data_IF_107541587174
#
_entry.id   IF_107541587174
#
_cell.length_a   1.000
_cell.length_b   1.000
_cell.length_c   1.000
_cell.angle_alpha   90.00
_cell.angle_beta   90.00
_cell.angle_gamma   90.00
#
_symmetry.space_group_name_H-M   'P 1'
#
loop_
_entity.id
_entity.type
_entity.pdbx_description
1 polymer ?
#
# COMPACT_ATOMS: atom_id res chain seq x y z
N UNK A 1 11.02 14.77 4.67
CA UNK A 1 10.33 15.49 5.42
C UNK A 1 8.65 15.82 5.45
N UNK A 2 7.64 15.50 5.93
CA UNK A 2 6.53 15.88 5.54
C UNK A 2 6.13 16.62 6.60
N UNK A 3 5.21 18.01 6.79
CA UNK A 3 4.91 18.84 7.73
C UNK A 3 5.93 18.51 9.00
N UNK A 4 7.17 18.48 9.11
CA UNK A 4 8.68 18.64 9.75
C UNK A 4 8.57 17.38 10.75
N UNK A 5 8.11 16.10 9.97
CA UNK A 5 8.07 15.04 10.72
C UNK A 5 8.78 13.77 9.62
N UNK A 6 9.29 13.00 10.03
CA UNK A 6 9.38 11.60 8.86
C UNK A 6 8.92 11.52 8.20
N UNK A 7 8.30 10.96 7.01
CA UNK A 7 7.28 10.43 6.45
C UNK A 7 7.19 9.15 6.70
N UNK A 8 7.93 7.93 7.20
CA UNK A 8 7.38 7.08 8.30
C UNK A 8 6.61 7.18 9.34
N UNK A 9 6.52 8.42 9.96
CA UNK A 9 6.17 8.72 11.10
C UNK A 9 4.72 8.76 10.99
N UNK A 10 3.80 8.81 9.90
CA UNK A 10 2.79 9.24 9.49
C UNK A 10 2.25 7.45 9.47
N UNK A 11 2.59 6.74 8.91
CA UNK A 11 2.47 5.39 8.72
C UNK A 11 2.35 4.91 10.19
N UNK A 12 3.46 4.74 10.84
CA UNK A 12 3.55 4.18 12.36
C UNK A 12 1.92 4.81 13.09
N UNK A 13 2.03 5.87 13.00
CA UNK A 13 0.92 6.60 13.57
C UNK A 13 -0.50 5.81 13.09
N UNK A 14 -0.76 5.87 11.97
CA UNK A 14 -1.95 5.49 11.86
C UNK A 14 -1.77 4.18 12.13
N UNK A 15 -1.13 3.02 12.16
CA UNK A 15 -1.06 1.71 12.20
C UNK A 15 -1.61 1.67 14.20
N UNK A 16 -0.56 2.57 15.18
CA UNK A 16 -0.79 2.57 16.56
C UNK A 16 -2.43 2.99 16.58
N UNK A 17 -2.75 4.60 15.88
CA UNK A 17 -4.01 4.43 16.05
C UNK A 17 -5.05 3.62 15.54
N UNK A 18 -5.09 2.68 14.69
CA UNK A 18 -5.74 1.47 14.49
C UNK A 18 -6.49 0.79 15.95
N UNK A 19 -5.02 0.17 16.47
CA UNK A 19 -5.03 -0.66 17.74
C UNK A 19 -5.43 -1.67 17.69
N UNK A 20 -5.43 -2.56 16.56
CA UNK A 20 -5.29 -3.90 15.76
C UNK A 20 -4.11 -4.71 15.93
N UNK A 21 -3.01 -4.14 16.10
CA UNK A 21 -1.76 -5.05 15.57
C UNK A 21 -1.60 -5.24 17.07
N UNK A 22 -0.45 -6.47 17.17
CA UNK A 22 -0.26 -7.05 18.30
C UNK A 22 1.35 -6.64 18.01
N UNK A 23 1.79 -6.59 17.42
CA UNK A 23 3.13 -5.70 17.23
C UNK A 23 3.09 -4.76 15.72
N UNK A 24 4.17 -4.17 15.44
CA UNK A 24 4.33 -3.02 14.40
C UNK A 24 6.15 -3.15 13.90
N UNK A 25 6.29 -4.03 12.98
CA UNK A 25 7.66 -4.01 12.41
C UNK A 25 8.08 -3.39 11.17
N UNK A 26 9.19 -2.34 11.71
CA UNK A 26 9.59 -1.66 10.33
C UNK A 26 10.97 -2.56 10.14
N UNK A 27 10.74 -2.80 8.36
CA UNK A 27 11.78 -3.82 7.56
C UNK A 27 12.39 -2.37 7.20
N UNK A 28 13.94 -2.06 6.83
CA UNK A 28 14.58 -1.41 6.21
C UNK A 28 16.05 -1.79 6.51
N UNK A 29 16.86 -1.16 5.13
CA UNK A 29 18.38 -1.31 5.49
C UNK A 29 19.18 0.08 5.92
N UNK A 30 18.00 1.08 6.43
CA UNK A 30 19.04 2.29 6.45
C UNK A 30 18.45 2.43 8.15
N UNK A 31 19.34 2.95 8.47
CA UNK A 31 19.79 3.27 9.76
C UNK A 31 19.03 4.02 10.50
N UNK A 32 18.85 5.14 9.97
CA UNK A 32 18.43 6.59 10.45
C UNK A 32 16.64 5.70 10.88
N UNK A 33 16.39 5.71 9.85
CA UNK A 33 14.80 4.79 9.88
C UNK A 33 15.05 3.94 10.93
N UNK A 34 15.71 2.87 11.36
CA UNK A 34 15.30 1.81 12.11
C UNK A 34 15.59 2.71 13.69
N UNK A 35 16.89 3.53 13.77
CA UNK A 35 16.40 4.01 14.88
C UNK A 35 15.47 4.61 15.08
N UNK A 36 14.43 5.95 14.05
CA UNK A 36 13.57 6.18 14.18
C UNK A 36 12.33 5.52 15.03
N UNK A 37 12.32 4.08 14.30
CA UNK A 37 11.31 3.16 14.43
C UNK A 37 11.31 2.59 15.57
N UNK A 38 12.85 2.51 16.24
CA UNK A 38 13.19 1.97 17.82
C UNK A 38 12.46 3.34 18.82
N UNK A 39 12.69 4.21 18.56
CA UNK A 39 12.34 5.58 19.49
C UNK A 39 10.91 5.74 19.66
N UNK A 40 10.11 5.34 18.41
CA UNK A 40 8.94 4.81 18.39
C UNK A 40 8.00 3.53 18.81
N UNK A 41 8.91 2.50 19.50
CA UNK A 41 8.67 1.69 20.13
C UNK A 41 8.34 0.37 19.01
N UNK A 42 8.60 0.41 17.84
CA UNK A 42 8.00 -0.43 16.61
C UNK A 42 9.41 -1.65 16.99
N UNK A 43 8.71 -2.61 16.42
CA UNK A 43 10.18 -3.89 16.14
C UNK A 43 11.43 -3.32 14.66
N UNK A 44 12.56 -4.02 14.31
CA UNK A 44 12.69 -3.94 13.42
C UNK A 44 13.52 -5.04 12.59
N UNK A 45 13.04 -5.42 11.71
CA UNK A 45 13.46 -6.31 10.50
C UNK A 45 14.45 -5.59 10.10
N UNK A 46 16.25 -5.80 10.51
CA UNK A 46 16.58 -5.48 9.23
C UNK A 46 16.98 -6.18 8.29
N UNK A 47 16.13 -5.37 7.08
CA UNK A 47 16.29 -5.72 5.83
C UNK A 47 17.67 -5.95 4.60
N UNK A 48 17.90 -7.13 4.31
CA UNK A 48 19.39 -7.33 3.89
C UNK A 48 19.35 -6.29 2.22
N UNK A 49 20.27 -5.93 2.10
CA UNK A 49 20.80 -5.30 1.28
C UNK A 49 20.30 -5.53 -0.29
N UNK A 50 20.39 -6.75 -0.82
CA UNK A 50 19.61 -7.52 -1.56
C UNK A 50 18.48 -7.71 -2.04
N UNK A 51 17.31 -7.14 -0.66
CA UNK A 51 16.05 -7.43 -0.59
C UNK A 51 15.53 -5.87 -1.00
N UNK A 52 16.58 -4.56 -0.80
CA UNK A 52 16.75 -3.48 -0.72
C UNK A 52 16.62 -2.23 -1.65
N UNK A 53 16.64 -3.12 -3.04
CA UNK A 53 16.72 -2.79 -4.31
C UNK A 53 15.75 -2.40 -4.86
N UNK A 54 15.64 -1.47 -6.15
CA UNK A 54 14.22 -0.99 -6.75
C UNK A 54 13.14 -1.93 -7.56
N UNK A 55 14.71 -3.35 -7.68
CA UNK A 55 13.80 -4.39 -8.28
C UNK A 55 13.11 -5.36 -6.74
N UNK A 56 13.20 -4.91 -5.86
CA UNK A 56 12.99 -6.36 -4.87
C UNK A 56 11.89 -6.00 -4.33
N UNK A 57 11.09 -7.31 -4.49
CA UNK A 57 9.44 -7.49 -4.35
C UNK A 57 9.36 -7.13 -2.92
N UNK A 58 8.51 -6.86 -2.35
CA UNK A 58 7.59 -6.74 -1.33
C UNK A 58 7.30 -7.95 -0.22
N UNK A 59 6.96 -8.78 -0.98
CA UNK A 59 6.71 -10.50 -1.05
C UNK A 59 7.88 -11.06 -0.18
N UNK A 60 9.65 -10.70 -0.88
CA UNK A 60 10.59 -11.56 -0.89
C UNK A 60 11.22 -10.90 1.03
N UNK A 61 10.78 -9.36 0.88
CA UNK A 61 11.53 -9.05 2.25
C UNK A 61 10.18 -9.32 3.54
N UNK A 62 9.17 -9.16 3.23
CA UNK A 62 8.06 -10.44 4.31
C UNK A 62 8.56 -11.82 4.73
N UNK A 63 8.76 -12.34 3.47
CA UNK A 63 9.02 -14.14 3.60
C UNK A 63 10.68 -14.04 4.82
N UNK A 64 11.35 -12.89 4.69
CA UNK A 64 13.09 -13.01 5.06
C UNK A 64 12.41 -12.62 6.43
N UNK A 65 11.85 -11.33 6.16
CA UNK A 65 11.31 -11.09 7.69
C UNK A 65 10.15 -11.79 8.56
N UNK A 66 9.87 -12.88 8.09
CA UNK A 66 8.27 -13.81 8.54
C UNK A 66 9.95 -15.08 9.39
N UNK A 67 10.91 -15.53 8.46
CA UNK A 67 11.45 -16.35 8.79
C UNK A 67 12.73 -15.96 9.93
N UNK A 68 13.11 -14.66 9.94
CA UNK A 68 14.51 -14.05 10.74
C UNK A 68 13.48 -13.78 12.22
N UNK A 69 12.41 -13.31 11.77
CA UNK A 69 11.58 -13.12 13.17
C UNK A 69 10.90 -13.87 14.27
N UNK A 70 11.09 -15.10 13.32
CA UNK A 70 10.17 -16.01 13.90
C UNK A 70 8.32 -15.80 13.62
N UNK A 71 8.04 -14.97 12.87
CA UNK A 71 6.76 -14.72 12.88
C UNK A 71 5.89 -16.27 12.79
N UNK A 72 4.69 -16.08 13.65
CA UNK A 72 3.83 -17.16 13.78
C UNK A 72 3.33 -17.36 12.31
N UNK A 73 3.04 -18.60 11.34
CA UNK A 73 2.61 -18.59 10.14
C UNK A 73 1.17 -18.57 10.11
N UNK A 74 0.37 -18.37 11.48
CA UNK A 74 -0.82 -18.23 11.46
C UNK A 74 -1.10 -17.02 11.66
N UNK A 75 -0.39 -15.96 11.13
CA UNK A 75 -0.11 -14.47 11.57
C UNK A 75 -0.68 -13.64 10.21
N UNK A 76 -1.56 -12.66 10.71
CA UNK A 76 -1.84 -11.67 9.46
C UNK A 76 -1.46 -10.66 9.45
N UNK A 77 -0.73 -10.30 8.13
CA UNK A 77 -0.02 -9.64 7.88
C UNK A 77 -0.81 -7.93 7.22
N UNK A 78 -0.54 -6.82 7.85
CA UNK A 78 -0.33 -6.40 7.27
C UNK A 78 0.52 -5.34 6.92
N UNK A 79 0.52 -4.98 5.75
CA UNK A 79 1.57 -4.31 4.80
C UNK A 79 1.38 -2.72 4.66
N UNK A 80 1.64 -1.78 5.24
CA UNK A 80 1.66 -0.26 5.28
C UNK A 80 2.92 0.56 4.18
N UNK A 81 2.64 0.70 3.49
CA UNK A 81 3.82 1.55 2.48
C UNK A 81 3.76 2.97 3.32
N UNK A 82 5.19 3.51 3.67
CA UNK A 82 5.23 4.87 4.37
C UNK A 82 4.97 5.73 2.74
N UNK A 83 5.26 5.66 1.35
CA UNK A 83 4.87 6.55 0.70
C UNK A 83 3.30 7.03 0.68
N UNK A 84 2.15 6.30 1.50
CA UNK A 84 1.01 6.60 1.78
C UNK A 84 0.76 7.29 2.76
N UNK A 85 1.12 8.55 3.29
CA UNK A 85 1.15 8.94 4.68
C UNK A 85 0.11 9.32 5.38
N UNK A 86 -1.02 10.02 3.87
CA UNK A 86 -2.38 10.22 4.23
C UNK A 86 -3.49 8.88 4.49
N UNK A 87 -2.80 7.75 4.59
CA UNK A 87 -4.00 6.61 5.16
C UNK A 87 -4.07 6.94 6.30
N UNK A 88 -5.50 6.51 6.73
CA UNK A 88 -5.98 6.76 8.13
C UNK A 88 -6.12 5.70 8.76
N UNK A 89 -6.18 5.41 10.30
CA UNK A 89 -6.74 4.41 11.14
C UNK A 89 -8.07 3.30 10.98
N UNK A 90 -8.64 4.44 10.42
CA UNK A 90 -10.31 3.97 9.89
C UNK A 90 -9.95 3.06 8.86
N UNK A 91 -9.10 2.71 8.00
CA UNK A 91 -9.16 2.33 6.39
C UNK A 91 -8.35 0.77 7.21
N UNK A 92 -7.34 1.08 8.01
CA UNK A 92 -7.00 -0.15 8.35
C UNK A 92 -7.65 -1.39 9.13
N UNK A 93 -8.35 -0.15 9.99
CA UNK A 93 -9.72 -1.34 10.74
C UNK A 93 -10.78 -1.72 9.70
N UNK A 94 -11.17 -1.32 8.79
CA UNK A 94 -11.99 -1.73 7.67
C UNK A 94 -11.62 -2.72 7.39
N UNK A 95 -10.48 -2.93 6.86
CA UNK A 95 -9.45 -3.72 6.12
C UNK A 95 -9.86 -4.82 6.96
N UNK A 96 -9.23 -4.84 8.06
CA UNK A 96 -9.41 -5.84 9.29
C UNK A 96 -10.58 -6.62 9.29
N UNK A 97 -11.70 -5.44 9.02
CA UNK A 97 -13.02 -6.36 9.88
C UNK A 97 -13.44 -6.93 8.43
N UNK A 98 -13.21 -6.42 7.65
CA UNK A 98 -13.63 -7.20 5.97
C UNK A 98 -13.06 -8.55 6.24
N UNK A 99 -11.67 -8.42 6.31
CA UNK A 99 -10.89 -9.86 6.71
C UNK A 99 -11.68 -11.41 7.62
N UNK A 100 -12.04 -10.40 8.70
CA UNK A 100 -12.72 -10.85 9.72
C UNK A 100 -14.45 -11.43 9.12
N UNK A 101 -14.77 -10.88 8.73
CA UNK A 101 -15.93 -11.00 7.93
C UNK A 101 -16.40 -12.21 6.77
N UNK A 102 -15.08 -12.49 6.28
CA UNK A 102 -14.99 -12.98 5.15
C UNK A 102 -14.07 -14.08 5.32
N UNK A 103 -13.99 -15.18 6.61
CA UNK A 103 -13.00 -16.12 6.16
C UNK A 103 -12.04 -16.01 6.25
N UNK A 104 -10.78 -15.18 6.55
CA UNK A 104 -9.55 -15.23 6.68
C UNK A 104 -9.51 -14.59 5.08
N UNK A 105 -10.12 -13.64 4.22
CA UNK A 105 -9.90 -13.40 2.89
C UNK A 105 -8.94 -12.33 2.63
N UNK A 106 -8.11 -12.57 2.19
CA UNK A 106 -6.92 -11.30 1.67
C UNK A 106 -7.91 -9.93 1.37
N UNK A 107 -7.34 -8.72 1.78
CA UNK A 107 -7.58 -7.60 1.63
C UNK A 107 -6.83 -6.54 1.04
N UNK A 108 -7.30 -5.97 -0.40
CA UNK A 108 -6.13 -4.66 -0.84
C UNK A 108 -7.21 -3.15 -0.44
N UNK A 109 -6.19 -2.12 -0.87
CA UNK A 109 -6.85 -0.89 -0.75
C UNK A 109 -6.71 -0.33 -2.03
N UNK A 110 -8.19 0.23 -2.55
CA UNK A 110 -7.96 0.13 -3.54
C UNK A 110 -8.89 2.04 -3.96
N UNK A 111 -8.91 2.66 -5.10
CA UNK A 111 -9.12 4.24 -5.28
C UNK A 111 -9.90 4.17 -6.88
N UNK A 112 -10.78 4.81 -6.93
CA UNK A 112 -11.56 5.10 -8.09
C UNK A 112 -10.41 5.32 -8.69
N UNK A 113 -10.35 5.12 -10.38
CA UNK A 113 -9.52 5.29 -11.05
C UNK A 113 -9.80 7.40 -11.50
N UNK A 114 -8.77 7.99 -11.64
CA UNK A 114 -8.86 9.27 -11.77
C UNK A 114 -9.31 9.25 -13.45
N UNK A 115 -7.78 8.73 -13.94
CA UNK A 115 -8.40 8.84 -15.72
C UNK A 115 -8.52 7.20 -15.89
N UNK A 116 -9.65 7.08 -16.40
CA UNK A 116 -10.18 5.70 -16.94
C UNK A 116 -8.99 4.78 -17.81
N UNK A 117 -8.56 3.68 -17.53
CA UNK A 117 -7.69 2.46 -18.01
C UNK A 117 -8.08 2.60 -19.57
N UNK A 118 -9.15 2.77 -19.82
CA UNK A 118 -9.57 2.16 -21.54
C UNK A 118 -9.71 3.57 -21.89
N UNK A 119 -9.22 4.95 -21.60
CA UNK A 119 -8.72 5.97 -22.06
C UNK A 119 -7.30 6.24 -22.30
N UNK A 120 -6.01 5.26 -21.88
CA UNK A 120 -5.34 5.12 -21.80
C UNK A 120 -4.51 4.02 -23.28
N UNK A 121 -3.17 4.91 -23.75
CA UNK A 121 -2.82 4.92 -24.96
C UNK A 121 -1.46 4.23 -24.89
N UNK A 122 -0.87 3.51 -25.93
CA UNK A 122 0.26 3.12 -26.34
C UNK A 122 1.01 4.13 -27.27
N UNK A 123 2.18 4.45 -27.64
CA UNK A 123 3.05 5.49 -28.43
C UNK A 123 3.60 4.28 -29.40
N UNK A 124 3.26 4.27 -30.78
CA UNK A 124 4.19 3.11 -31.51
C UNK A 124 4.13 4.14 -32.70
N UNK A 125 5.69 4.70 -32.84
CA UNK A 125 6.05 4.92 -34.14
C UNK A 125 4.96 6.43 -33.97
N UNK A 126 5.11 7.52 -33.38
CA UNK A 126 4.00 8.45 -33.01
C UNK A 126 2.86 8.15 -33.42
N UNK A 127 2.07 7.25 -33.12
CA UNK A 127 0.92 6.68 -34.03
C UNK A 127 0.41 5.95 -32.42
N UNK A 128 -1.40 6.40 -32.00
CA UNK A 128 -1.37 5.77 -31.37
C UNK A 128 -2.27 4.56 -30.88
N UNK A 129 -1.94 3.23 -30.00
CA UNK A 129 -2.73 2.66 -29.83
C UNK A 129 -3.09 2.18 -28.57
N UNK A 130 -4.69 2.04 -28.75
CA UNK A 130 -5.11 2.01 -27.45
C UNK A 130 -5.07 0.73 -26.96
N UNK A 131 -4.99 0.52 -25.47
CA UNK A 131 -4.67 -1.15 -24.93
C UNK A 131 -5.88 -1.46 -24.53
N UNK A 132 -6.97 -0.57 -24.82
CA UNK A 132 -8.77 -1.33 -24.00
C UNK A 132 -8.85 -0.96 -26.00
N UNK A 133 -10.29 -1.44 -25.95
CA UNK A 133 -11.36 -1.15 -27.05
C UNK A 133 -11.31 0.42 -27.87
N UNK A 134 -10.61 0.85 -28.72
CA UNK A 134 -10.54 1.65 -29.52
C UNK A 134 -11.71 2.55 -29.36
N UNK A 135 -13.10 2.20 -29.61
CA UNK A 135 -14.22 3.06 -28.63
C UNK A 135 -14.69 3.51 -27.84
N UNK A 136 -13.75 3.36 -26.79
CA UNK A 136 -13.76 3.41 -25.59
C UNK A 136 -13.18 5.25 -25.87
N UNK A 137 -11.83 5.28 -26.23
CA UNK A 137 -11.12 6.76 -26.33
C UNK A 137 -12.16 7.87 -26.70
N UNK A 138 -13.20 7.45 -27.22
CA UNK A 138 -14.39 8.47 -27.47
C UNK A 138 -15.49 8.36 -26.62
N UNK A 139 -16.08 7.80 -26.13
CA UNK A 139 -17.32 7.59 -25.06
C UNK A 139 -17.11 8.45 -24.17
N UNK A 140 -18.38 9.10 -23.73
CA UNK A 140 -18.06 10.11 -22.60
C UNK A 140 -17.80 9.11 -21.15
N UNK A 141 -17.08 9.99 -19.90
CA UNK A 141 -16.94 9.24 -18.82
C UNK A 141 -17.41 8.45 -18.25
N UNK A 142 -18.74 9.17 -18.09
CA UNK A 142 -20.05 8.51 -17.55
C UNK A 142 -20.41 7.18 -17.81
N UNK A 143 -20.08 7.43 -19.15
CA UNK A 143 -20.60 5.83 -20.28
C UNK A 143 -19.77 4.61 -20.01
N UNK A 144 -19.01 4.90 -19.35
CA UNK A 144 -17.63 3.94 -18.79
C UNK A 144 -17.86 3.38 -17.42
N UNK A 145 -18.06 1.97 -17.47
CA UNK A 145 -17.89 1.00 -16.12
C UNK A 145 -16.88 1.82 -15.03
N UNK A 146 -17.32 1.85 -13.76
CA UNK A 146 -16.35 2.39 -12.52
C UNK A 146 -14.95 1.09 -12.68
N UNK A 147 -13.83 1.93 -12.52
CA UNK A 147 -13.25 0.94 -12.09
C UNK A 147 -12.30 1.82 -10.94
N UNK A 148 -11.34 0.68 -11.09
CA UNK A 148 -10.27 1.19 -9.53
C UNK A 148 -9.07 0.54 -9.81
N UNK A 149 -8.10 1.27 -8.85
CA UNK A 149 -6.38 0.66 -9.56
C UNK A 149 -6.32 0.48 -7.79
N UNK A 150 -5.64 -0.50 -7.40
CA UNK A 150 -4.38 -0.75 -6.38
C UNK A 150 -3.66 0.72 -6.08
N UNK A 151 -4.00 0.79 -4.65
CA UNK A 151 -3.79 2.59 -4.32
C UNK A 151 -2.25 2.22 -3.52
N UNK A 152 -1.57 0.86 -3.14
CA UNK A 152 -0.19 0.76 -2.69
C UNK A 152 0.07 0.98 -0.99
N UNK A 153 -1.45 1.75 -0.32
CA UNK A 153 -1.86 2.14 1.14
C UNK A 153 -2.08 0.66 1.93
N UNK A 154 -2.81 -0.31 1.87
CA UNK A 154 -2.90 -1.21 2.55
C UNK A 154 -2.83 -2.50 1.75
N UNK A 155 -2.28 -3.51 2.14
CA UNK A 155 -2.53 -5.24 1.84
C UNK A 155 -2.56 -6.04 3.10
N UNK A 156 -3.63 -6.28 2.50
CA UNK A 156 -3.99 -7.44 4.46
C UNK A 156 -4.13 -9.21 3.71
N UNK A 157 -2.87 -10.03 4.11
CA UNK A 157 -2.63 -11.23 4.38
C UNK A 157 -2.43 -12.28 5.11
N UNK A 158 -3.26 -13.37 4.97
CA UNK A 158 -2.07 -14.48 6.05
C UNK A 158 -0.67 -14.82 5.65
N UNK A 159 -0.15 -14.96 7.05
CA UNK A 159 1.48 -14.98 6.43
C UNK A 159 1.35 -16.43 5.65
N UNK A 160 1.03 -17.31 6.04
CA UNK A 160 0.14 -18.76 5.31
C UNK A 160 0.20 -19.11 3.88
N UNK A 161 -0.33 -17.79 3.60
CA UNK A 161 -1.02 -17.84 2.14
C UNK A 161 0.21 -17.06 1.11
N UNK A 162 1.00 -15.41 1.94
CA UNK A 162 1.98 -15.37 1.32
C UNK A 162 3.17 -16.56 0.90
N UNK A 163 3.55 -17.15 1.95
CA UNK A 163 4.49 -18.33 1.95
C UNK A 163 4.08 -19.19 0.64
N UNK A 164 2.45 -19.60 1.22
CA UNK A 164 1.86 -20.38 -0.25
C UNK A 164 2.45 -20.35 -1.39
N UNK A 165 2.07 -18.91 -1.98
CA UNK A 165 1.72 -18.52 -2.77
C UNK A 165 2.77 -17.38 -3.83
N UNK A 166 3.27 -16.84 -2.95
CA UNK A 166 4.43 -16.01 -3.08
C UNK A 166 3.71 -14.59 -3.84
N UNK A 167 2.33 -14.04 -3.29
CA UNK A 167 2.22 -13.07 -3.77
C UNK A 167 1.41 -12.76 -2.72
N UNK A 168 0.80 -10.82 -2.59
CA UNK A 168 0.19 -10.38 -1.85
C UNK A 168 -1.36 -9.85 -2.55
N UNK A 169 -1.83 -10.64 -3.92
CA UNK A 169 -3.01 -10.50 -4.54
C UNK A 169 -3.38 -11.92 -5.29
N UNK A 170 -3.83 -12.84 -4.29
CA UNK A 170 -4.21 -14.14 -5.18
C UNK A 170 -5.56 -13.79 -5.67
N UNK A 171 -5.99 -15.13 -6.27
CA UNK A 171 -7.30 -14.83 -6.76
C UNK A 171 -8.42 -14.97 -5.46
N UNK A 172 -9.37 -14.00 -6.00
CA UNK A 172 -10.49 -13.95 -4.80
C UNK A 172 -9.75 -12.98 -3.88
N UNK A 173 -8.85 -11.61 -3.91
CA UNK A 173 -8.60 -10.95 -3.16
C UNK A 173 -9.71 -10.16 -3.13
N UNK A 174 -10.42 -9.46 -1.95
CA UNK A 174 -11.38 -8.79 -1.74
C UNK A 174 -10.67 -6.87 -1.73
N UNK A 175 -11.53 -5.94 -1.79
CA UNK A 175 -11.51 -4.45 -1.54
C UNK A 175 -11.82 -3.97 -0.45
N UNK A 176 -11.28 -3.09 0.23
CA UNK A 176 -11.77 -1.55 0.59
C UNK A 176 -11.37 -0.12 -0.51
N UNK A 177 -12.26 0.31 -0.75
CA UNK A 177 -12.29 1.36 -1.03
C UNK A 177 -11.97 2.54 -0.15
N UNK A 178 -10.83 3.14 -0.70
CA UNK A 178 -10.30 4.55 0.05
C UNK A 178 -10.67 5.84 -0.50
N UNK A 179 -10.56 6.83 0.01
CA UNK A 179 -10.76 8.21 -0.31
C UNK A 179 -9.34 8.43 -1.27
N UNK A 180 -9.48 9.52 -2.51
CA UNK A 180 -8.38 9.97 -2.92
C UNK A 180 -7.31 10.44 -2.41
N UNK A 181 -7.54 11.09 -1.46
CA UNK A 181 -6.86 11.74 -0.28
C UNK A 181 -5.96 10.60 0.52
N UNK A 182 -6.36 9.56 1.16
CA UNK A 182 -5.90 8.76 1.82
C UNK A 182 -5.44 7.77 0.94
N UNK A 183 -5.49 7.94 -0.13
CA UNK A 183 -4.80 7.28 -1.77
C UNK A 183 -3.57 7.73 -2.27
N UNK A 184 -3.08 9.01 -1.58
CA UNK A 184 -1.75 9.74 -2.82
C UNK A 184 -0.67 9.27 -1.80
N UNK A 185 -0.23 8.61 -2.84
CA UNK A 185 0.85 7.98 -2.76
C UNK A 185 2.37 8.96 -3.77
N UNK A 186 3.15 8.90 -2.46
CA UNK A 186 4.46 9.85 -2.99
C UNK A 186 5.47 9.32 -3.88
N UNK A 187 5.44 9.39 -5.18
CA UNK A 187 6.84 9.21 -5.97
C UNK A 187 7.44 9.93 -6.37
N UNK A 188 6.73 10.98 -6.42
CA UNK A 188 7.62 12.62 -6.96
C UNK A 188 7.50 13.64 -6.18
N UNK A 189 7.95 14.55 -6.19
CA UNK A 189 8.20 15.49 -4.91
C UNK A 189 7.01 16.60 -5.08
N UNK A 190 6.50 16.66 -6.06
CA UNK A 190 5.02 17.31 -6.24
C UNK A 190 3.98 15.97 -5.45
N UNK A 191 3.81 15.34 -5.39
CA UNK A 191 3.05 14.78 -4.51
C UNK A 191 3.14 14.90 -3.05
N UNK A 192 4.72 14.80 -3.07
CA UNK A 192 5.11 15.60 -1.30
C UNK A 192 4.32 17.06 -0.89
N UNK A 193 4.38 17.77 -1.72
CA UNK A 193 4.15 19.18 -1.76
C UNK A 193 2.20 19.11 -1.55
N UNK A 194 1.93 18.31 -2.30
CA UNK A 194 0.72 18.05 -2.04
C UNK A 194 0.12 17.24 -0.88
N UNK A 195 0.57 16.67 -0.58
CA UNK A 195 0.69 16.06 0.85
C UNK A 195 0.47 17.00 1.77
N UNK A 196 1.49 17.62 1.90
CA UNK A 196 2.09 18.75 2.74
C UNK A 196 0.89 19.96 2.78
N UNK A 197 0.07 20.36 1.54
CA UNK A 197 -1.39 21.37 1.41
C UNK A 197 -2.36 20.52 1.97
N UNK A 198 -2.68 19.25 1.55
CA UNK A 198 -3.80 18.93 2.78
C UNK A 198 -3.61 19.08 4.07
N UNK A 199 -2.45 18.48 4.43
CA UNK A 199 -2.07 18.01 5.96
C UNK A 199 -2.26 19.74 6.32
N UNK A 200 -2.55 20.58 6.14
CA UNK A 200 -2.25 21.96 6.13
C UNK A 200 -3.76 22.08 7.00
N UNK A 201 -4.15 22.08 5.63
CA UNK A 201 -5.64 21.98 5.60
C UNK A 201 -7.07 21.30 6.65
N UNK A 202 -5.75 20.17 7.51
CA UNK A 202 -6.97 19.77 8.85
C UNK A 202 -6.38 19.67 9.88
#
# INVERSE_FOLDING_TARGET
MLNGRPLIDFTISAAKNAGVFQQIIVSTDDIEIAEYALSAGCQIHQRPSHLATDSSRVVDSIEHAATTMSIDPDAVIVILQPTSPLREAKSIMAAVRLHQENDGAVVVGVVECEHHPSKTVRLENGRIAAIAEIQHLEMARQDLPQVFRINGAIYLCPLRTILQTHTLLPPGTMAIEMTREASLDIDHPLDLLLADQILKQK
#
